data_IF_829855898081
#
_entry.id   IF_829855898081
#
_cell.length_a   1.000
_cell.length_b   1.000
_cell.length_c   1.000
_cell.angle_alpha   90.00
_cell.angle_beta   90.00
_cell.angle_gamma   90.00
#
_symmetry.space_group_name_H-M   'P 1'
#
loop_
_entity.id
_entity.type
_entity.pdbx_description
1 polymer ?
#
# COMPACT_ATOMS: atom_id res chain seq x y z
N UNK A 1 2.09 -0.38 -3.10
CA UNK A 1 2.04 -0.25 -1.73
C UNK A 1 2.80 1.34 -1.26
N UNK A 2 3.13 1.80 -0.64
CA UNK A 2 3.88 3.36 -0.32
C UNK A 2 3.47 3.47 1.04
N UNK A 3 4.89 3.28 2.11
CA UNK A 3 4.98 3.30 3.01
C UNK A 3 5.95 4.71 3.56
N UNK A 4 4.96 5.27 4.60
CA UNK A 4 5.74 6.98 4.64
C UNK A 4 5.77 7.34 6.33
N UNK A 5 5.95 8.19 7.09
CA UNK A 5 6.05 8.87 7.94
C UNK A 5 6.04 9.84 7.83
N UNK A 6 5.00 10.52 8.70
CA UNK A 6 4.74 12.06 9.15
C UNK A 6 6.06 12.76 9.70
N UNK A 7 6.40 13.72 9.36
CA UNK A 7 7.20 14.61 9.99
C UNK A 7 6.94 15.16 11.32
N UNK A 8 7.67 15.30 12.11
CA UNK A 8 6.98 15.54 13.89
C UNK A 8 6.50 17.41 13.93
N UNK A 9 7.31 17.81 13.08
CA UNK A 9 6.88 19.47 13.03
C UNK A 9 5.03 19.88 12.65
N UNK A 10 4.12 17.97 12.01
CA UNK A 10 3.19 19.07 11.87
C UNK A 10 2.37 17.88 12.81
N UNK A 11 1.06 18.24 12.86
CA UNK A 11 0.33 17.21 13.69
C UNK A 11 -0.27 15.79 12.88
N UNK A 12 -0.49 15.51 13.56
CA UNK A 12 -1.19 13.52 13.06
C UNK A 12 -2.60 14.17 12.34
N UNK A 13 -3.62 15.16 12.65
CA UNK A 13 -4.58 14.82 12.70
C UNK A 13 -4.65 15.73 10.96
N UNK A 14 -4.02 16.81 10.89
CA UNK A 14 -3.90 17.57 9.60
C UNK A 14 -3.00 16.60 8.15
N UNK A 15 -2.17 15.37 8.56
CA UNK A 15 -1.98 14.50 7.93
C UNK A 15 -2.37 13.72 7.70
N UNK A 16 -3.15 13.02 8.74
CA UNK A 16 -4.06 12.05 8.10
C UNK A 16 -5.47 12.04 7.63
N UNK A 17 -5.87 13.79 7.57
CA UNK A 17 -6.93 14.80 6.66
C UNK A 17 -6.50 15.16 5.32
N UNK A 18 -5.28 15.08 5.67
CA UNK A 18 -4.30 15.26 4.11
C UNK A 18 -4.40 14.04 3.27
N UNK A 19 -4.10 13.12 3.83
CA UNK A 19 -4.17 11.49 3.08
C UNK A 19 -5.55 11.41 2.49
N UNK A 20 -6.48 11.21 3.48
CA UNK A 20 -7.92 10.60 3.53
C UNK A 20 -8.25 11.87 2.49
N UNK A 21 -8.08 13.36 2.10
CA UNK A 21 -8.35 14.00 0.97
C UNK A 21 -7.62 13.85 -0.37
N UNK A 22 -6.43 13.46 -0.47
CA UNK A 22 -5.67 12.83 -1.47
C UNK A 22 -6.36 11.46 -2.06
N UNK A 23 -6.63 10.62 -1.12
CA UNK A 23 -6.85 9.13 -1.47
C UNK A 23 -8.66 9.75 -1.89
N UNK A 24 -9.38 10.63 -1.32
CA UNK A 24 -10.85 10.68 -1.75
C UNK A 24 -10.51 11.40 -3.20
N UNK A 25 -9.39 12.23 -3.73
CA UNK A 25 -9.53 13.13 -5.22
C UNK A 25 -9.34 12.01 -6.42
N UNK A 26 -8.00 11.10 -5.52
CA UNK A 26 -7.61 10.20 -6.59
C UNK A 26 -8.98 9.27 -6.97
N UNK A 27 -9.53 8.47 -6.25
CA UNK A 27 -10.75 8.15 -6.31
C UNK A 27 -11.86 8.84 -7.48
N UNK A 28 -12.21 9.76 -6.98
CA UNK A 28 -12.97 11.00 -7.99
C UNK A 28 -12.28 11.16 -9.25
N UNK A 29 -11.43 10.63 -9.47
CA UNK A 29 -10.96 11.06 -11.20
C UNK A 29 -11.31 10.04 -12.21
N UNK A 30 -11.62 8.84 -11.75
CA UNK A 30 -12.31 7.97 -12.63
C UNK A 30 -11.39 7.15 -13.44
N UNK A 31 -10.05 6.91 -13.26
CA UNK A 31 -8.70 6.43 -13.76
C UNK A 31 -9.13 4.99 -13.96
N UNK A 32 -8.76 4.46 -15.31
CA UNK A 32 -9.50 3.38 -15.93
C UNK A 32 -8.92 2.33 -15.00
N UNK A 33 -9.53 1.48 -14.33
CA UNK A 33 -8.36 0.25 -13.92
C UNK A 33 -7.89 0.48 -12.44
N UNK A 34 -8.42 1.88 -12.06
CA UNK A 34 -7.90 2.32 -10.32
C UNK A 34 -9.18 1.20 -10.03
N UNK A 35 -8.86 0.43 -8.70
CA UNK A 35 -9.91 -0.23 -8.27
C UNK A 35 -10.13 0.24 -7.37
N UNK A 36 -9.30 1.27 -6.27
CA UNK A 36 -9.56 1.86 -4.75
C UNK A 36 -8.52 2.13 -4.55
N UNK A 37 -8.37 2.82 -3.62
CA UNK A 37 -7.11 2.86 -2.66
C UNK A 37 -7.64 2.99 -0.80
N UNK A 38 -6.56 2.91 0.12
CA UNK A 38 -6.82 2.96 1.24
C UNK A 38 -6.00 3.41 2.02
N UNK A 39 -5.58 3.95 3.24
CA UNK A 39 -4.55 3.93 4.27
C UNK A 39 -4.34 3.86 5.38
N UNK A 40 -3.13 3.38 5.91
CA UNK A 40 -3.71 2.63 7.64
C UNK A 40 -2.33 3.49 8.25
N UNK A 41 -2.68 3.42 9.79
CA UNK A 41 -1.88 4.24 10.62
C UNK A 41 -1.46 2.87 10.94
N UNK A 42 0.26 2.40 11.09
CA UNK A 42 0.66 1.40 11.01
C UNK A 42 1.77 1.62 12.43
N UNK A 43 2.03 0.03 12.85
CA UNK A 43 4.06 0.46 14.06
C UNK A 43 4.16 -1.08 13.61
N UNK A 44 5.30 -1.24 14.06
CA UNK A 44 6.14 -2.26 13.75
C UNK A 44 6.76 -2.57 12.48
N UNK A 45 6.34 -1.68 11.65
CA UNK A 45 7.08 -2.29 10.29
C UNK A 45 8.77 -2.26 9.95
N UNK A 46 9.22 -3.11 9.60
CA UNK A 46 11.16 -3.11 9.77
C UNK A 46 11.58 -2.23 9.16
N UNK A 47 11.41 -1.40 8.78
CA UNK A 47 12.26 -0.40 7.50
C UNK A 47 11.65 1.13 7.90
N UNK A 48 10.42 1.26 9.03
CA UNK A 48 10.13 2.36 9.47
C UNK A 48 10.28 2.47 11.30
N UNK A 49 10.93 3.61 11.73
CA UNK A 49 10.83 3.86 13.72
C UNK A 49 10.11 4.12 13.82
N UNK A 50 9.41 3.67 15.21
CA UNK A 50 8.29 4.35 15.52
C UNK A 50 6.83 3.89 14.17
N UNK A 51 6.05 4.93 14.83
CA UNK A 51 4.59 5.20 13.71
C UNK A 51 5.42 5.48 12.41
N UNK A 52 4.28 5.08 11.36
CA UNK A 52 4.03 5.34 10.04
C UNK A 52 2.54 5.00 9.42
N UNK A 53 2.48 5.15 8.30
CA UNK A 53 1.67 4.91 7.76
C UNK A 53 1.62 3.98 6.35
N UNK A 54 0.61 3.16 6.02
CA UNK A 54 0.34 2.23 4.79
C UNK A 54 -0.25 2.53 3.61
N UNK A 55 -0.01 2.92 2.56
CA UNK A 55 -1.04 3.93 1.30
C UNK A 55 -1.06 2.67 0.46
N UNK A 56 -2.50 2.06 0.17
CA UNK A 56 -2.67 0.93 -0.96
C UNK A 56 -3.85 1.49 -1.81
N UNK A 57 -3.08 1.42 -3.32
CA UNK A 57 -3.34 1.58 -4.14
C UNK A 57 -3.51 0.22 -5.23
N UNK A 58 -4.85 -0.09 -5.50
CA UNK A 58 -5.48 -1.47 -5.95
C UNK A 58 -5.79 -1.09 -7.95
N UNK A 59 -4.89 -1.40 -8.44
CA UNK A 59 -4.89 -1.06 -9.62
C UNK A 59 -4.64 -2.55 -10.83
N UNK A 60 -5.55 -2.71 -11.70
CA UNK A 60 -5.57 -3.59 -12.86
C UNK A 60 -4.70 -4.31 -13.58
N UNK A 61 -3.59 -3.52 -13.41
CA UNK A 61 -2.21 -3.80 -13.98
C UNK A 61 -1.14 -2.61 -13.88
N UNK A 62 -0.10 -2.80 -13.75
CA UNK A 62 1.37 -1.96 -13.83
C UNK A 62 1.31 -0.82 -14.86
N UNK A 63 0.49 -0.42 -15.82
CA UNK A 63 0.30 0.62 -16.73
C UNK A 63 -0.47 1.72 -16.07
N UNK A 64 -1.73 1.30 -15.08
CA UNK A 64 -2.47 2.24 -14.26
C UNK A 64 -1.69 2.90 -13.59
N UNK A 65 -0.26 2.41 -13.03
CA UNK A 65 0.52 3.29 -12.22
C UNK A 65 1.69 4.13 -12.87
N UNK A 66 1.68 4.34 -14.10
CA UNK A 66 2.07 5.13 -15.01
C UNK A 66 1.39 6.27 -15.39
N UNK A 67 -0.34 6.01 -15.12
CA UNK A 67 -1.06 6.99 -15.07
C UNK A 67 -1.33 7.89 -14.51
N UNK A 68 -1.64 7.07 -13.04
CA UNK A 68 -1.42 7.96 -11.80
C UNK A 68 0.02 8.72 -11.73
N UNK A 69 0.78 8.44 -11.85
CA UNK A 69 2.22 8.84 -11.82
C UNK A 69 2.35 10.28 -12.73
N UNK A 70 1.43 10.28 -13.84
CA UNK A 70 1.32 11.63 -14.78
C UNK A 70 0.30 12.33 -14.22
N UNK A 71 -0.60 11.85 -13.56
CA UNK A 71 -1.51 12.91 -13.04
C UNK A 71 -1.06 13.27 -11.97
N UNK A 72 -0.72 12.52 -11.00
CA UNK A 72 0.05 13.42 -10.13
C UNK A 72 0.54 14.35 -10.60
N UNK A 73 1.65 14.46 -11.29
CA UNK A 73 2.42 15.96 -11.66
C UNK A 73 1.31 17.30 -12.16
N UNK A 74 -0.11 16.50 -12.72
CA UNK A 74 -0.74 17.70 -13.22
C UNK A 74 -1.43 18.31 -12.70
N UNK A 75 -1.66 19.97 -12.50
CA UNK A 75 -1.84 20.87 -11.85
C UNK A 75 -3.11 20.74 -10.65
N UNK A 76 -4.30 19.71 -11.26
CA UNK A 76 -5.42 19.40 -10.24
C UNK A 76 -4.93 18.71 -9.19
N UNK A 77 -4.21 17.84 -9.00
CA UNK A 77 -4.15 16.63 -8.00
C UNK A 77 -2.46 17.24 -7.68
N UNK A 78 -1.25 18.49 -7.86
CA UNK A 78 -0.22 18.04 -7.59
C UNK A 78 -0.54 19.48 -6.85
N UNK A 79 -1.22 19.83 -6.10
CA UNK A 79 -1.24 20.90 -4.90
C UNK A 79 -1.89 20.10 -3.68
N UNK A 80 -2.37 18.95 -4.11
CA UNK A 80 -3.00 18.26 -2.87
C UNK A 80 -1.89 17.31 -2.73
N UNK A 81 -1.30 16.43 -3.63
CA UNK A 81 -0.14 15.97 -3.30
C UNK A 81 0.92 16.17 -2.80
N UNK A 82 1.48 17.57 -3.41
CA UNK A 82 2.38 18.22 -2.94
C UNK A 82 2.27 18.48 -1.30
N UNK A 83 0.74 19.12 -0.93
CA UNK A 83 0.57 19.50 0.54
C UNK A 83 0.88 18.08 1.28
N UNK A 84 0.90 17.47 0.84
CA UNK A 84 1.15 15.99 2.27
C UNK A 84 2.18 15.40 1.74
N UNK A 85 3.15 15.91 0.32
CA UNK A 85 4.34 14.94 0.49
C UNK A 85 5.24 15.70 1.29
N UNK A 86 4.83 17.44 1.63
CA UNK A 86 5.87 18.19 2.17
C UNK A 86 5.66 17.93 3.41
N UNK A 87 4.67 17.10 4.50
CA UNK A 87 4.72 17.02 5.68
C UNK A 87 5.35 15.09 6.29
N UNK A 88 5.55 14.94 4.56
CA UNK A 88 5.90 13.11 4.83
C UNK A 88 7.51 13.00 4.83
N UNK A 89 7.96 12.25 5.42
CA UNK A 89 9.44 11.79 5.43
C UNK A 89 9.53 10.31 5.01
N UNK A 90 10.65 9.65 4.86
CA UNK A 90 10.97 8.58 5.15
C UNK A 90 10.36 6.99 4.47
N UNK A 91 9.68 8.03 2.64
CA UNK A 91 8.93 7.20 1.58
C UNK A 91 9.61 6.04 1.22
N UNK A 92 8.90 4.75 1.01
CA UNK A 92 9.31 3.61 0.60
C UNK A 92 8.10 3.01 -0.17
N UNK A 93 8.77 2.31 -1.38
CA UNK A 93 7.26 1.95 -1.75
C UNK A 93 7.30 0.45 -2.92
N UNK A 94 6.42 -0.66 -2.86
CA UNK A 94 6.76 -1.88 -3.23
C UNK A 94 5.65 -2.13 -4.14
N UNK A 95 5.74 -2.92 -5.24
CA UNK A 95 4.68 -3.65 -6.11
C UNK A 95 4.46 -5.04 -5.26
N UNK A 96 3.18 -4.99 -5.10
CA UNK A 96 2.84 -6.47 -4.61
C UNK A 96 1.59 -7.16 -6.00
N UNK A 97 1.68 -8.21 -6.21
CA UNK A 97 0.44 -9.17 -6.44
C UNK A 97 0.14 -9.75 -5.92
N UNK A 98 -1.44 -9.72 -5.56
CA UNK A 98 -2.62 -10.55 -5.26
C UNK A 98 -2.49 -11.70 -5.53
N UNK A 99 -2.54 -12.69 -4.61
CA UNK A 99 -2.46 -13.91 -4.68
C UNK A 99 -3.97 -14.45 -4.25
N UNK A 100 -3.96 -14.21 -3.16
CA UNK A 100 -5.47 -15.09 -2.57
C UNK A 100 -6.15 -14.13 -1.73
N UNK A 101 -7.37 -14.39 -1.55
CA UNK A 101 -8.00 -13.47 -0.58
C UNK A 101 -8.80 -12.44 -0.86
N UNK A 102 -9.34 -11.30 -0.05
CA UNK A 102 -10.26 -10.27 -0.45
C UNK A 102 -9.24 -9.12 -0.87
N UNK A 103 -9.00 -8.62 -1.78
CA UNK A 103 -7.90 -7.98 -2.10
C UNK A 103 -8.40 -6.21 -1.49
N UNK A 104 -9.98 -5.95 -0.99
CA UNK A 104 -10.25 -4.95 -0.55
C UNK A 104 -10.51 -4.87 0.64
N UNK A 105 -9.73 -6.16 1.64
CA UNK A 105 -9.88 -6.03 3.15
C UNK A 105 -9.37 -5.02 3.84
N UNK A 106 -10.63 -4.09 4.07
CA UNK A 106 -10.45 -3.13 5.26
C UNK A 106 -10.19 -2.80 6.21
N UNK A 107 -10.36 -4.21 6.90
CA UNK A 107 -10.89 -4.10 7.95
C UNK A 107 -10.02 -5.16 8.81
N UNK A 108 -8.68 -5.23 8.51
CA UNK A 108 -7.42 -5.98 8.71
C UNK A 108 -6.84 -5.10 9.97
N UNK A 109 -6.92 -5.86 11.07
CA UNK A 109 -6.15 -5.11 12.33
C UNK A 109 -4.56 -5.80 12.44
N UNK A 110 -3.84 -6.32 11.53
CA UNK A 110 -2.98 -6.90 11.51
C UNK A 110 -2.34 -7.22 10.15
N UNK A 111 -1.02 -6.98 10.19
CA UNK A 111 -0.35 -7.16 8.51
C UNK A 111 1.19 -8.18 9.18
N UNK A 112 1.43 -9.51 8.62
CA UNK A 112 2.60 -9.90 8.77
C UNK A 112 3.63 -10.20 7.35
N UNK A 113 4.41 -9.83 7.92
CA UNK A 113 5.62 -10.17 6.58
C UNK A 113 6.57 -10.83 7.18
N UNK A 114 6.27 -12.06 5.61
CA UNK A 114 6.63 -13.84 5.78
C UNK A 114 7.53 -13.73 4.60
N UNK A 115 8.67 -14.68 5.09
CA UNK A 115 9.70 -14.71 4.04
C UNK A 115 9.30 -16.59 3.66
N UNK A 116 9.61 -16.90 1.99
CA UNK A 116 9.12 -18.42 1.76
C UNK A 116 10.45 -18.69 2.74
N UNK A 117 10.79 -19.89 3.22
CA UNK A 117 11.73 -20.65 3.48
C UNK A 117 12.77 -21.55 2.39
N UNK A 118 13.97 -21.35 3.07
CA UNK A 118 15.10 -21.74 1.59
C UNK A 118 14.69 -22.99 1.50
N UNK A 119 14.52 -23.70 0.11
CA UNK A 119 14.29 -25.10 -0.14
C UNK A 119 12.92 -25.10 -0.36
N UNK A 120 11.82 -24.62 -0.35
CA UNK A 120 10.54 -24.73 -0.32
C UNK A 120 10.25 -24.17 -1.38
N UNK A 121 9.07 -25.37 -2.54
CA UNK A 121 8.54 -24.73 -3.52
C UNK A 121 7.66 -23.57 -3.33
N UNK A 122 6.91 -22.84 -4.23
CA UNK A 122 6.27 -21.93 -4.27
C UNK A 122 4.67 -22.27 -3.73
N UNK A 123 4.38 -23.59 -4.32
CA UNK A 123 3.23 -24.46 -3.94
C UNK A 123 3.45 -24.88 -2.90
N UNK A 124 4.40 -25.57 -2.20
CA UNK A 124 3.90 -25.88 -0.74
C UNK A 124 4.18 -24.88 0.25
N UNK A 125 4.58 -23.91 -0.11
CA UNK A 125 4.48 -22.03 1.03
C UNK A 125 3.17 -22.00 0.75
N UNK A 126 2.44 -22.03 -0.68
CA UNK A 126 1.01 -21.26 -0.49
C UNK A 126 -0.01 -22.08 0.15
N UNK A 127 0.35 -23.81 -0.46
CA UNK A 127 -0.16 -24.66 0.75
C UNK A 127 -0.27 -24.38 2.07
N UNK A 128 0.89 -24.23 2.94
CA UNK A 128 1.25 -23.95 4.16
C UNK A 128 0.38 -22.32 4.69
N UNK A 129 0.13 -22.01 4.17
CA UNK A 129 -0.78 -20.22 4.09
C UNK A 129 -1.92 -20.47 4.20
N UNK A 130 -2.91 -21.21 3.13
CA UNK A 130 -3.59 -21.98 2.99
C UNK A 130 -4.48 -22.21 4.36
N UNK A 131 -3.71 -23.13 4.75
CA UNK A 131 -4.07 -24.10 6.26
C UNK A 131 -3.57 -22.95 7.05
N UNK A 132 -3.31 -22.02 7.24
CA UNK A 132 -3.28 -20.82 8.36
C UNK A 132 -4.44 -19.60 8.34
N UNK A 133 -4.78 -19.38 6.82
CA UNK A 133 -5.61 -18.68 6.52
C UNK A 133 -7.05 -19.09 6.70
N UNK A 134 -7.19 -20.23 6.72
CA UNK A 134 -8.56 -21.15 6.21
C UNK A 134 -9.37 -20.66 7.60
N UNK A 135 -10.90 -20.24 7.30
CA UNK A 135 -11.84 -19.67 7.64
C UNK A 135 -11.28 -18.30 8.04
N UNK A 136 -10.32 -17.79 8.04
CA UNK A 136 -10.25 -16.65 8.34
C UNK A 136 -10.57 -15.36 6.98
N UNK A 137 -10.89 -14.06 7.22
CA UNK A 137 -10.51 -12.83 6.63
C UNK A 137 -9.58 -12.39 6.07
N UNK A 138 -8.29 -12.82 5.33
CA UNK A 138 -7.32 -12.51 5.01
C UNK A 138 -6.64 -12.60 3.72
N UNK A 139 -6.12 -11.25 3.40
CA UNK A 139 -5.42 -11.43 2.07
C UNK A 139 -3.87 -11.41 1.94
N UNK A 140 -3.59 -12.39 0.64
CA UNK A 140 -2.35 -12.60 0.95
C UNK A 140 -1.49 -12.19 -0.48
N UNK A 141 -0.52 -10.97 -0.28
CA UNK A 141 0.35 -10.35 -1.06
C UNK A 141 1.79 -11.09 -1.22
N UNK A 142 2.10 -11.05 -2.82
CA UNK A 142 3.72 -11.59 -3.03
C UNK A 142 4.17 -10.02 -3.71
N UNK A 143 5.44 -9.93 -3.10
CA UNK A 143 6.16 -8.92 -3.53
C UNK A 143 6.64 -9.20 -4.96
N UNK A 144 6.72 -8.08 -6.04
CA UNK A 144 6.21 -8.04 -7.21
C UNK A 144 8.03 -7.35 -7.69
N UNK A 145 8.76 -7.60 -8.51
CA UNK A 145 9.81 -7.46 -9.05
C UNK A 145 11.13 -8.16 -8.51
N UNK A 146 10.84 -9.59 -8.89
CA UNK A 146 11.71 -10.60 -8.52
C UNK A 146 12.71 -10.49 -9.46
N UNK A 147 13.59 -9.34 -9.82
CA UNK A 147 14.61 -9.40 -10.82
C UNK A 147 16.12 -9.74 -10.63
N UNK A 148 16.18 -10.13 -8.93
CA UNK A 148 17.32 -10.09 -8.23
C UNK A 148 17.08 -11.56 -8.06
N UNK A 149 18.31 -12.33 -7.91
CA UNK A 149 18.13 -13.97 -8.01
C UNK A 149 18.15 -14.18 -6.64
#
# INVERSE_FOLDING_TARGET
>A
MFWHQRDDAYSAQLYEEGLASFHTRLSALGIKGFLGSFTFKVSGVPWITGEGYEDWYLVAGLGVLEEINSLISDRIIRGLHDSVARMSVNGKGTILAHIKGDPTLINASNTCWLSKPRGTSYDDFYGDIDSVISGLAASVWRRQLALGP
#
